data_IF_741136836994
#
_entry.id   IF_741136836994
#
_cell.length_a   1.000
_cell.length_b   1.000
_cell.length_c   1.000
_cell.angle_alpha   90.00
_cell.angle_beta   90.00
_cell.angle_gamma   90.00
#
_symmetry.space_group_name_H-M   'P 1'
#
loop_
_entity.id
_entity.type
_entity.pdbx_description
1 polymer ?
#
# COMPACT_ATOMS: atom_id res chain seq x y z
N UNK A 1 -28.27 18.06 20.75
CA UNK A 1 -29.96 17.50 20.99
C UNK A 1 -29.32 16.03 19.66
N UNK A 2 -29.82 15.34 20.28
CA UNK A 2 -29.34 13.44 19.53
C UNK A 2 -30.92 13.74 19.20
N UNK A 3 -31.07 13.68 17.64
CA UNK A 3 -32.74 13.40 16.75
C UNK A 3 -32.79 11.96 16.91
N UNK A 4 -33.41 11.85 17.06
CA UNK A 4 -33.39 10.27 17.27
C UNK A 4 -34.57 10.14 15.68
N UNK A 5 -33.89 9.41 14.47
CA UNK A 5 -34.67 9.49 13.42
C UNK A 5 -35.68 7.75 13.37
N UNK A 6 -36.85 7.91 13.39
CA UNK A 6 -37.16 6.80 13.29
C UNK A 6 -37.85 6.75 11.75
N UNK A 7 -37.50 5.13 11.66
CA UNK A 7 -38.20 4.43 10.39
C UNK A 7 -39.40 4.54 10.41
N UNK A 8 -39.82 4.65 8.94
CA UNK A 8 -40.94 3.68 8.09
C UNK A 8 -40.68 3.19 7.15
N UNK A 9 -41.18 1.66 7.38
CA UNK A 9 -41.35 0.68 6.10
C UNK A 9 -42.80 0.51 5.28
N UNK A 10 -42.13 1.22 4.32
CA UNK A 10 -43.82 1.55 3.22
C UNK A 10 -43.66 0.52 2.54
N UNK A 11 -44.02 -0.71 2.27
CA UNK A 11 -45.07 -1.79 1.03
C UNK A 11 -45.68 -1.59 0.59
N UNK A 12 -45.56 -1.20 -0.94
CA UNK A 12 -46.28 -1.25 -1.70
C UNK A 12 -46.90 -2.36 -2.46
N UNK A 13 -48.08 -3.05 -2.50
CA UNK A 13 -48.06 -3.73 -3.07
C UNK A 13 -48.62 -3.26 -4.87
N UNK A 14 -48.14 -3.99 -5.65
CA UNK A 14 -48.68 -3.70 -6.75
C UNK A 14 -48.85 -5.20 -7.76
N UNK A 15 -50.68 -5.14 -7.83
CA UNK A 15 -50.84 -6.89 -7.92
C UNK A 15 -50.83 -6.63 -10.15
N UNK A 16 -49.52 -7.17 -10.48
CA UNK A 16 -50.13 -7.13 -12.08
C UNK A 16 -48.43 -7.88 -12.49
N UNK A 17 -47.80 -9.23 -12.37
CA UNK A 17 -46.75 -9.42 -13.64
C UNK A 17 -46.28 -10.50 -12.74
N UNK A 18 -45.81 -11.85 -13.80
CA UNK A 18 -45.77 -13.06 -13.14
C UNK A 18 -44.33 -13.43 -13.08
N UNK A 19 -43.47 -12.40 -12.52
CA UNK A 19 -42.48 -12.93 -11.55
C UNK A 19 -42.06 -11.52 -10.19
N UNK A 20 -42.38 -12.06 -9.27
CA UNK A 20 -42.55 -11.36 -7.78
C UNK A 20 -40.63 -10.86 -7.76
N UNK A 21 -39.56 -9.85 -8.33
CA UNK A 21 -39.12 -9.43 -8.06
C UNK A 21 -39.29 -8.41 -6.53
N UNK A 22 -38.86 -8.50 -5.57
CA UNK A 22 -38.36 -8.22 -4.56
C UNK A 22 -37.48 -6.69 -4.71
N UNK A 23 -38.00 -5.64 -5.11
CA UNK A 23 -37.43 -4.53 -5.14
C UNK A 23 -37.77 -4.06 -3.36
N UNK A 24 -36.76 -4.42 -2.62
CA UNK A 24 -36.09 -3.51 -1.53
C UNK A 24 -35.66 -2.51 -1.47
N UNK A 25 -36.17 -1.08 -1.91
CA UNK A 25 -35.04 0.18 -1.65
C UNK A 25 -34.97 0.80 0.00
N UNK A 26 -33.93 0.74 0.23
CA UNK A 26 -33.30 0.99 1.29
C UNK A 26 -32.45 2.47 0.89
N UNK A 27 -33.19 2.99 1.05
CA UNK A 27 -32.89 4.67 0.89
C UNK A 27 -31.85 5.29 2.15
N UNK A 28 -31.07 4.60 1.98
CA UNK A 28 -29.79 5.80 3.57
C UNK A 28 -29.64 7.24 2.96
N UNK A 29 -30.46 7.85 3.82
CA UNK A 29 -30.14 9.26 3.19
C UNK A 29 -28.76 9.77 4.40
N UNK A 30 -27.78 9.18 3.52
CA UNK A 30 -26.59 10.35 4.05
C UNK A 30 -26.28 11.61 3.71
N UNK A 31 -25.97 12.68 4.12
CA UNK A 31 -25.89 13.67 3.39
C UNK A 31 -23.87 13.79 2.63
N UNK A 32 -23.71 12.65 2.00
CA UNK A 32 -21.93 12.04 1.66
C UNK A 32 -22.50 11.44 0.39
N UNK A 33 -21.51 11.47 -0.26
CA UNK A 33 -21.78 10.66 -1.90
C UNK A 33 -22.07 9.59 -1.89
N UNK A 34 -23.26 9.39 -2.89
CA UNK A 34 -23.81 8.54 -3.40
C UNK A 34 -23.27 7.54 -3.10
N UNK A 35 -24.04 6.76 -1.67
CA UNK A 35 -23.46 4.97 -1.58
C UNK A 35 -24.06 4.40 -2.55
N UNK A 36 -23.31 3.31 -3.24
CA UNK A 36 -23.85 3.00 -4.54
C UNK A 36 -25.35 1.92 -4.25
N UNK A 37 -25.35 1.86 -5.91
CA UNK A 37 -26.81 1.64 -5.65
C UNK A 37 -27.02 0.20 -5.22
N UNK A 38 -27.62 -0.22 -3.80
CA UNK A 38 -28.13 -1.78 -3.51
C UNK A 38 -28.97 -2.61 -4.35
N UNK A 39 -28.94 -3.85 -4.90
CA UNK A 39 -29.30 -4.57 -6.08
C UNK A 39 -29.61 -5.76 -5.30
N UNK A 40 -30.46 -6.82 -5.73
CA UNK A 40 -30.41 -8.29 -5.49
C UNK A 40 -30.19 -8.93 -7.04
N UNK A 41 -29.32 -9.59 -6.92
CA UNK A 41 -29.47 -9.98 -8.76
C UNK A 41 -29.14 -11.55 -8.72
N UNK A 42 -29.95 -12.26 -9.19
CA UNK A 42 -29.94 -13.75 -8.71
C UNK A 42 -29.66 -14.72 -7.62
N UNK A 43 -30.01 -13.44 -6.24
CA UNK A 43 -30.24 -14.26 -5.30
C UNK A 43 -28.75 -13.40 -4.42
N UNK A 44 -27.99 -13.03 -5.78
CA UNK A 44 -26.62 -12.26 -4.78
C UNK A 44 -26.87 -10.39 -4.46
N UNK A 45 -26.49 -10.48 -3.52
CA UNK A 45 -26.71 -8.67 -3.37
C UNK A 45 -25.24 -8.22 -4.34
N UNK A 46 -25.79 -7.29 -4.86
CA UNK A 46 -25.09 -6.46 -5.34
C UNK A 46 -24.96 -4.87 -5.31
N UNK A 47 -23.47 -4.43 -4.93
CA UNK A 47 -23.43 -3.13 -4.58
C UNK A 47 -22.70 -2.33 -5.91
N UNK A 48 -23.98 -1.69 -6.57
CA UNK A 48 -23.34 -0.99 -7.77
C UNK A 48 -22.84 -0.03 -7.03
N UNK A 49 -21.21 0.32 -6.99
CA UNK A 49 -20.81 2.12 -6.52
C UNK A 49 -20.22 2.64 -7.78
N UNK A 50 -21.03 3.80 -7.89
CA UNK A 50 -20.25 4.37 -9.32
C UNK A 50 -19.32 4.39 -9.16
N UNK A 51 -17.99 3.87 -9.84
CA UNK A 51 -16.80 4.21 -9.59
C UNK A 51 -16.34 5.66 -10.59
N UNK A 52 -16.91 5.68 -11.30
CA UNK A 52 -17.35 7.19 -11.86
C UNK A 52 -18.37 7.45 -13.08
N UNK A 53 -18.88 8.26 -13.24
CA UNK A 53 -19.58 8.35 -14.27
C UNK A 53 -18.25 8.77 -15.31
N UNK A 54 -18.21 7.73 -16.55
CA UNK A 54 -17.79 8.20 -18.02
C UNK A 54 -18.52 9.07 -18.49
N UNK A 55 -18.09 10.57 -18.84
CA UNK A 55 -18.73 11.47 -19.47
C UNK A 55 -18.26 11.14 -20.98
N UNK A 56 -18.90 10.95 -21.89
CA UNK A 56 -18.85 11.35 -23.53
C UNK A 56 -18.73 12.90 -23.35
N UNK A 57 -17.44 13.15 -23.28
CA UNK A 57 -16.63 14.63 -23.56
C UNK A 57 -15.92 15.26 -23.03
N UNK A 58 -14.79 16.59 -23.04
CA UNK A 58 -13.58 16.31 -23.13
C UNK A 58 -13.31 16.87 -20.89
N UNK A 59 -14.28 17.01 -20.70
CA UNK A 59 -14.62 17.09 -18.85
C UNK A 59 -13.42 15.93 -18.28
N UNK A 60 -12.63 16.32 -17.02
CA UNK A 60 -11.97 15.13 -16.43
C UNK A 60 -13.05 14.10 -15.99
N UNK A 61 -12.64 12.87 -15.81
CA UNK A 61 -13.70 11.78 -15.34
C UNK A 61 -14.12 11.76 -13.92
N UNK A 62 -12.92 12.67 -12.66
CA UNK A 62 -12.84 12.73 -11.14
C UNK A 62 -12.70 14.27 -11.32
N UNK A 63 -14.02 14.97 -10.33
CA UNK A 63 -13.52 15.96 -9.82
C UNK A 63 -12.53 16.16 -8.64
N UNK A 64 -11.26 15.82 -9.33
CA UNK A 64 -10.06 16.47 -8.46
C UNK A 64 -9.59 18.16 -9.05
N UNK A 65 -9.34 18.35 -8.06
CA UNK A 65 -8.58 19.81 -8.38
C UNK A 65 -7.46 19.69 -9.51
N UNK A 66 -7.33 20.88 -10.60
CA UNK A 66 -6.27 21.34 -10.99
C UNK A 66 -4.99 21.41 -9.51
N UNK A 67 -4.02 21.21 -10.35
CA UNK A 67 -2.96 21.63 -8.89
C UNK A 67 -3.00 20.14 -7.73
N UNK A 68 -3.81 19.18 -7.34
CA UNK A 68 -3.93 18.60 -6.44
C UNK A 68 -2.46 17.52 -6.37
N UNK A 69 -2.16 17.02 -5.14
CA UNK A 69 -1.38 16.34 -4.62
C UNK A 69 -1.48 14.96 -4.55
N UNK A 70 -1.73 14.19 -5.73
CA UNK A 70 -2.52 12.97 -6.66
C UNK A 70 -1.41 12.05 -5.53
N UNK A 71 -2.05 11.01 -4.88
CA UNK A 71 -1.10 10.15 -4.60
C UNK A 71 -2.07 8.44 -4.72
N UNK A 72 -1.57 7.48 -5.79
CA UNK A 72 -2.06 6.30 -5.85
C UNK A 72 -1.70 5.24 -4.92
N UNK A 73 -2.63 4.58 -4.17
CA UNK A 73 -2.39 3.51 -3.57
C UNK A 73 -3.02 2.23 -3.89
N UNK A 74 -2.17 1.39 -4.31
CA UNK A 74 -2.72 -0.19 -5.15
C UNK A 74 -2.59 -0.99 -3.86
N UNK A 75 -3.48 -2.10 -3.93
CA UNK A 75 -3.28 -2.99 -2.93
C UNK A 75 -3.40 -2.12 -0.97
N UNK A 76 -4.91 -1.48 -0.96
CA UNK A 76 -4.56 -0.65 0.71
C UNK A 76 -5.02 -1.74 1.41
N UNK A 77 -5.40 -2.75 1.19
CA UNK A 77 -6.29 -3.77 2.18
C UNK A 77 -7.28 -2.80 3.03
N UNK A 78 -6.96 -2.62 4.44
CA UNK A 78 -8.03 -2.25 4.97
C UNK A 78 -7.77 -0.56 5.17
N UNK A 79 -6.90 -0.35 4.69
CA UNK A 79 -6.79 1.09 5.02
C UNK A 79 -5.70 2.11 4.05
N UNK A 80 -5.97 2.80 3.39
CA UNK A 80 -4.64 3.24 2.49
C UNK A 80 -3.37 3.65 3.42
N UNK A 81 -2.29 3.27 3.26
CA UNK A 81 -0.84 3.94 3.49
C UNK A 81 -0.65 5.81 3.42
N UNK A 82 -1.55 5.89 2.32
CA UNK A 82 -2.10 7.98 2.38
C UNK A 82 -2.76 8.78 3.34
N UNK A 83 -3.62 7.40 4.16
CA UNK A 83 -4.43 8.31 4.44
C UNK A 83 -3.72 9.64 5.79
N UNK A 84 -3.07 9.15 6.67
CA UNK A 84 -2.35 10.30 7.29
C UNK A 84 -2.28 11.61 6.84
N UNK A 85 -1.70 11.36 5.23
CA UNK A 85 -1.28 12.98 4.76
C UNK A 85 -2.45 13.11 3.97
N UNK A 86 -3.31 12.41 3.22
CA UNK A 86 -4.73 13.08 3.19
C UNK A 86 -5.65 14.10 4.18
N UNK A 87 -5.13 13.22 5.48
CA UNK A 87 -5.96 13.90 6.47
C UNK A 87 -5.20 15.25 7.15
N UNK A 88 -3.73 15.29 6.89
CA UNK A 88 -3.00 16.60 7.32
C UNK A 88 -2.96 17.49 5.92
N UNK A 89 -2.61 17.36 4.55
CA UNK A 89 -2.37 17.74 3.60
C UNK A 89 -3.92 18.00 3.00
N UNK A 90 -4.37 19.74 2.79
CA UNK A 90 -5.56 19.64 2.05
C UNK A 90 -5.60 19.78 0.48
N UNK A 91 -4.18 19.86 0.21
CA UNK A 91 -3.94 19.58 -1.04
C UNK A 91 -4.16 17.90 -1.69
N UNK A 92 -3.80 17.46 -0.78
CA UNK A 92 -3.74 15.57 -1.20
C UNK A 92 -4.99 15.11 -1.81
N UNK A 93 -5.05 14.10 -2.56
CA UNK A 93 -6.10 12.93 -3.39
C UNK A 93 -5.39 12.19 -3.35
N UNK A 94 -6.42 10.89 -2.94
CA UNK A 94 -5.63 9.83 -3.13
C UNK A 94 -7.00 8.96 -3.73
N UNK A 95 -5.94 8.07 -4.57
CA UNK A 95 -6.86 7.15 -5.24
C UNK A 95 -6.47 5.92 -4.99
N UNK A 96 -7.28 5.10 -4.08
CA UNK A 96 -7.11 3.78 -3.69
C UNK A 96 -7.73 2.32 -4.07
N UNK A 97 -6.48 1.27 -4.06
CA UNK A 97 -7.72 -0.20 -4.84
C UNK A 97 -7.37 -0.64 -4.00
N UNK A 98 -8.41 -1.55 -3.81
CA UNK A 98 -8.81 -2.72 -2.81
C UNK A 98 -9.27 -3.98 -3.79
N UNK A 99 -9.12 -5.04 -4.37
CA UNK A 99 -10.06 -6.02 -4.95
C UNK A 99 -10.79 -6.38 -4.07
N UNK A 100 -10.53 -6.78 -2.65
CA UNK A 100 -11.12 -7.88 -1.89
C UNK A 100 -12.53 -7.22 -1.47
N UNK A 101 -13.60 -7.50 -1.50
CA UNK A 101 -14.97 -6.98 -1.13
C UNK A 101 -15.05 -7.20 0.19
N UNK A 102 -14.22 -7.22 0.98
CA UNK A 102 -14.69 -7.44 2.46
C UNK A 102 -13.37 -6.34 2.79
N UNK A 103 -12.19 -6.00 2.68
CA UNK A 103 -11.10 -5.15 2.73
C UNK A 103 -11.83 -3.70 2.33
N UNK A 104 -12.15 -3.92 1.28
CA UNK A 104 -12.89 -2.98 0.66
C UNK A 104 -13.87 -1.95 1.44
N UNK A 105 -14.86 -2.84 1.60
CA UNK A 105 -16.45 -2.68 2.76
C UNK A 105 -15.96 -2.22 3.86
N UNK A 106 -14.84 -2.47 4.21
CA UNK A 106 -13.87 -2.33 5.57
C UNK A 106 -13.38 -0.79 5.72
N UNK A 107 -12.50 -0.36 4.38
CA UNK A 107 -11.90 0.31 4.43
C UNK A 107 -13.40 1.92 4.10
N UNK A 108 -14.18 1.61 3.01
CA UNK A 108 -15.51 2.53 2.96
C UNK A 108 -16.06 2.68 4.22
N UNK A 109 -16.16 1.62 5.06
CA UNK A 109 -17.07 2.19 6.53
C UNK A 109 -15.86 2.69 7.28
N UNK A 110 -15.43 2.65 7.59
CA UNK A 110 -14.38 3.28 8.67
C UNK A 110 -13.24 4.44 8.18
N UNK A 111 -12.92 4.69 7.09
CA UNK A 111 -12.11 4.94 6.53
C UNK A 111 -12.12 6.52 5.12
N UNK A 112 -13.47 5.65 4.85
CA UNK A 112 -14.10 7.13 3.67
C UNK A 112 -13.66 9.16 4.08
N UNK A 113 -13.20 9.13 2.06
CA UNK A 113 -12.89 10.76 3.14
C UNK A 113 -13.13 11.60 2.03
N UNK A 114 -13.72 12.54 1.86
CA UNK A 114 -14.29 13.25 0.80
C UNK A 114 -13.26 13.56 -0.30
N UNK A 115 -11.94 13.74 -0.23
CA UNK A 115 -10.71 13.91 -1.07
C UNK A 115 -10.19 12.48 -1.50
N UNK A 116 -11.01 11.56 -1.26
CA UNK A 116 -10.48 9.99 -1.34
C UNK A 116 -11.27 9.59 -2.50
N UNK A 117 -11.05 8.45 -3.50
CA UNK A 117 -11.57 7.96 -4.60
C UNK A 117 -11.27 6.31 -4.15
N UNK A 118 -12.02 5.75 -3.91
CA UNK A 118 -11.99 4.14 -3.63
C UNK A 118 -12.06 3.43 -4.51
N UNK A 119 -11.68 2.26 -5.12
CA UNK A 119 -11.98 1.44 -6.27
C UNK A 119 -12.04 -0.28 -5.79
N UNK A 120 -13.20 -0.73 -5.95
CA UNK A 120 -13.32 -1.91 -5.81
C UNK A 120 -12.60 -2.31 -6.89
N UNK A 121 -11.52 -2.58 -7.51
CA UNK A 121 -10.74 -3.84 -8.09
C UNK A 121 -9.50 -3.78 -8.02
N UNK A 122 -8.55 -4.57 -9.27
CA UNK A 122 -7.38 -4.95 -8.89
C UNK A 122 -6.75 -4.17 -9.70
N UNK A 123 -5.47 -3.98 -9.98
CA UNK A 123 -4.79 -2.75 -11.10
C UNK A 123 -3.78 -4.10 -11.69
N UNK A 124 -3.84 -4.12 -12.92
CA UNK A 124 -2.35 -5.00 -13.63
C UNK A 124 -2.90 -4.78 -15.49
N UNK A 125 -2.32 -5.83 -16.12
CA UNK A 125 -1.91 -5.41 -17.24
C UNK A 125 -3.15 -5.20 -18.54
N UNK A 126 -4.30 -6.11 -18.28
CA UNK A 126 -5.43 -6.18 -18.99
C UNK A 126 -5.85 -4.86 -18.87
N UNK A 127 -6.36 -4.29 -19.83
CA UNK A 127 -7.20 -2.42 -19.99
C UNK A 127 -8.17 -2.65 -19.12
N UNK A 128 -9.03 -3.55 -19.59
CA UNK A 128 -10.54 -3.75 -18.75
C UNK A 128 -10.68 -5.49 -18.63
N UNK A 129 -10.84 -6.17 -17.48
CA UNK A 129 -11.77 -7.39 -17.58
C UNK A 129 -11.93 -8.06 -15.87
N UNK A 130 -12.42 -9.17 -15.86
CA UNK A 130 -12.34 -10.28 -14.76
C UNK A 130 -10.81 -11.06 -14.58
N UNK A 131 -10.51 -11.08 -13.59
CA UNK A 131 -9.47 -12.39 -13.19
C UNK A 131 -9.65 -12.66 -11.71
N UNK A 132 -9.60 -13.61 -11.52
CA UNK A 132 -9.39 -14.60 -9.97
C UNK A 132 -8.99 -13.85 -8.90
N UNK A 133 -9.09 -13.61 -8.26
CA UNK A 133 -8.31 -13.39 -6.25
C UNK A 133 -8.15 -14.86 -5.60
N UNK A 134 -7.11 -14.75 -5.17
CA UNK A 134 -6.92 -15.93 -4.37
C UNK A 134 -6.39 -15.21 -3.05
N UNK A 135 -7.45 -15.68 -2.21
CA UNK A 135 -7.16 -15.20 -0.33
C UNK A 135 -6.46 -16.77 0.01
N UNK A 136 -5.46 -16.70 0.01
CA UNK A 136 -3.97 -17.15 0.15
C UNK A 136 -3.99 -17.62 2.54
N UNK A 137 -3.72 -18.41 2.82
CA UNK A 137 -3.91 -18.84 3.94
C UNK A 137 -2.76 -19.96 4.13
N UNK A 138 -1.88 -20.18 5.16
CA UNK A 138 -1.11 -20.99 5.44
C UNK A 138 -1.43 -22.42 5.88
N UNK A 139 -1.28 -23.57 5.28
CA UNK A 139 -1.31 -25.04 5.44
C UNK A 139 -1.90 -24.81 7.28
N UNK A 140 -2.96 -25.41 7.53
CA UNK A 140 -3.97 -25.73 8.48
C UNK A 140 -4.18 -24.37 9.59
N UNK A 141 -4.27 -23.12 8.42
CA UNK A 141 -4.69 -21.98 9.09
C UNK A 141 -5.93 -21.56 8.52
N UNK A 142 -6.98 -20.73 8.83
CA UNK A 142 -8.12 -20.58 8.59
C UNK A 142 -7.82 -19.53 8.21
N UNK A 143 -8.44 -18.85 6.80
CA UNK A 143 -8.67 -17.36 6.52
C UNK A 143 -9.48 -17.15 7.19
N UNK A 144 -8.93 -15.96 7.95
CA UNK A 144 -10.12 -15.14 9.25
C UNK A 144 -10.22 -13.64 8.87
N UNK A 145 -11.57 -13.12 8.08
CA UNK A 145 -11.40 -11.22 8.07
C UNK A 145 -11.09 -11.12 10.20
N UNK A 146 -10.13 -10.21 9.74
CA UNK A 146 -10.17 -9.30 11.20
C UNK A 146 -8.53 -10.34 11.81
N UNK A 147 -8.27 -11.16 11.15
CA UNK A 147 -7.41 -11.81 12.13
C UNK A 147 -5.69 -11.47 12.31
N UNK A 148 -5.70 -10.33 11.81
CA UNK A 148 -3.95 -9.36 11.60
C UNK A 148 -3.01 -10.12 11.02
N UNK A 149 -2.53 -9.91 9.85
CA UNK A 149 -1.40 -10.23 9.57
C UNK A 149 -1.06 -11.16 8.86
N UNK A 150 -1.62 -12.48 9.61
CA UNK A 150 -0.43 -13.85 9.11
C UNK A 150 -1.77 -14.87 7.98
N UNK A 151 -2.86 -14.18 8.24
CA UNK A 151 -3.76 -15.20 7.21
C UNK A 151 -4.73 -14.21 6.11
N UNK A 152 -4.22 -13.38 6.03
CA UNK A 152 -4.93 -12.66 4.70
C UNK A 152 -4.13 -11.66 3.69
N UNK A 153 -3.86 -12.62 2.89
CA UNK A 153 -2.60 -12.87 1.48
C UNK A 153 -3.89 -12.56 0.26
N UNK A 154 -3.86 -11.23 -0.14
CA UNK A 154 -4.52 -11.50 -1.53
C UNK A 154 -3.66 -11.51 -2.71
N UNK A 155 -3.86 -12.25 -3.55
CA UNK A 155 -3.18 -12.25 -4.46
C UNK A 155 -3.58 -12.82 -5.74
N UNK A 156 -3.51 -12.37 -7.12
CA UNK A 156 -3.68 -12.77 -8.80
C UNK A 156 -2.85 -13.25 -8.81
N UNK A 157 -1.72 -13.80 -8.17
CA UNK A 157 -1.02 -14.89 -8.77
C UNK A 157 -1.29 -15.93 -7.76
N UNK A 158 -1.08 -17.04 -8.67
CA UNK A 158 -0.94 -18.78 -7.84
C UNK A 158 0.41 -18.73 -6.79
N UNK A 159 0.01 -19.16 -5.98
CA UNK A 159 1.18 -19.64 -5.09
C UNK A 159 2.21 -19.93 -5.32
N UNK A 160 3.70 -20.19 -5.20
CA UNK A 160 4.67 -20.88 -5.27
C UNK A 160 4.48 -22.63 -4.83
N UNK A 161 4.41 -24.00 -5.81
CA UNK A 161 4.32 -25.32 -5.18
C UNK A 161 5.26 -25.43 -3.98
N UNK A 162 6.57 -24.80 -3.81
CA UNK A 162 6.93 -25.23 -2.68
C UNK A 162 6.47 -24.26 -1.28
N UNK A 163 5.73 -23.21 -1.41
CA UNK A 163 5.39 -22.87 -0.51
C UNK A 163 4.17 -23.66 0.33
N UNK A 164 4.15 -23.53 1.88
CA UNK A 164 2.84 -23.93 2.50
C UNK A 164 1.78 -23.29 2.22
N UNK A 165 1.21 -22.44 0.76
CA UNK A 165 0.00 -21.92 0.64
C UNK A 165 -1.05 -22.64 -0.15
N UNK A 166 -2.37 -22.58 0.79
CA UNK A 166 -3.69 -22.87 0.79
C UNK A 166 -4.35 -22.07 -0.06
N UNK A 167 -5.19 -21.61 -1.25
CA UNK A 167 -6.21 -21.29 -1.52
C UNK A 167 -7.66 -21.59 -0.92
N UNK A 168 -7.99 -20.95 0.44
CA UNK A 168 -9.22 -20.88 1.21
C UNK A 168 -9.98 -20.30 0.53
N UNK A 169 -10.66 -19.30 -0.12
CA UNK A 169 -11.17 -18.60 -1.27
C UNK A 169 -10.62 -18.11 -2.55
N UNK A 170 -11.83 -18.21 -3.81
CA UNK A 170 -11.51 -17.07 -4.29
C UNK A 170 -12.62 -16.66 -5.59
N UNK A 171 -12.13 -15.26 -5.23
CA UNK A 171 -12.96 -14.68 -6.27
C UNK A 171 -13.09 -14.01 -7.46
N UNK A 172 -14.05 -13.62 -8.34
CA UNK A 172 -13.96 -12.99 -9.13
C UNK A 172 -14.11 -11.56 -9.07
N UNK A 173 -12.85 -10.64 -9.60
CA UNK A 173 -12.55 -9.20 -9.27
C UNK A 173 -12.77 -8.83 -10.61
N UNK A 174 -12.71 -7.15 -10.75
CA UNK A 174 -12.28 -6.30 -12.02
C UNK A 174 -10.78 -6.15 -11.93
N UNK A 175 -10.66 -5.78 -13.08
CA UNK A 175 -8.93 -5.70 -13.12
C UNK A 175 -9.30 -4.50 -14.31
N UNK A 176 -8.59 -3.18 -13.03
CA UNK A 176 -7.90 -2.35 -14.56
C UNK A 176 -6.41 -1.86 -14.84
N UNK A 177 -6.25 -1.21 -15.80
CA UNK A 177 -5.24 -0.91 -15.86
C UNK A 177 -4.58 0.46 -15.40
N UNK A 178 -3.21 0.88 -14.38
CA UNK A 178 -2.82 1.34 -13.96
C UNK A 178 -2.64 3.03 -15.95
N UNK A 179 -2.36 2.73 -16.48
CA UNK A 179 -2.60 3.26 -18.09
C UNK A 179 -4.06 4.27 -18.03
N UNK A 180 -5.00 3.02 -18.30
CA UNK A 180 -6.27 4.14 -17.74
C UNK A 180 -6.75 4.97 -17.21
N UNK A 181 -6.12 4.16 -15.35
CA UNK A 181 -6.20 5.65 -14.31
C UNK A 181 -5.43 6.32 -14.41
N UNK A 182 -4.21 6.69 -15.01
CA UNK A 182 -3.73 7.45 -15.24
C UNK A 182 -3.81 8.80 -16.19
N UNK A 183 -4.33 7.64 -17.71
CA UNK A 183 -4.81 8.47 -18.53
C UNK A 183 -6.45 10.06 -18.11
N UNK A 184 -6.90 9.29 -17.51
CA UNK A 184 -7.86 10.20 -17.51
C UNK A 184 -7.50 11.34 -15.85
N UNK A 185 -6.27 11.20 -15.27
CA UNK A 185 -6.25 12.22 -14.63
C UNK A 185 -5.74 13.43 -14.56
N UNK A 186 -6.07 14.66 -14.10
CA UNK A 186 -6.13 15.87 -14.33
C UNK A 186 -4.16 16.18 -14.21
N UNK A 187 -3.60 15.72 -13.46
CA UNK A 187 -2.49 15.93 -13.12
C UNK A 187 -1.39 15.04 -13.11
N UNK A 188 0.00 15.15 -12.62
CA UNK A 188 0.71 14.15 -12.37
C UNK A 188 0.75 13.67 -10.92
N UNK A 189 0.68 12.31 -11.00
CA UNK A 189 0.83 11.74 -9.46
C UNK A 189 2.32 11.47 -8.72
N UNK A 190 2.09 12.58 -7.75
CA UNK A 190 3.50 12.55 -6.94
C UNK A 190 3.79 11.10 -6.75
N UNK A 191 3.30 10.25 -5.82
CA UNK A 191 3.31 9.00 -5.43
C UNK A 191 2.43 8.11 -5.82
N UNK A 192 2.99 6.57 -6.38
CA UNK A 192 2.51 5.66 -6.82
C UNK A 192 2.90 4.37 -5.99
N UNK A 193 1.99 4.18 -5.36
CA UNK A 193 2.54 2.76 -3.80
C UNK A 193 1.86 1.28 -4.44
N UNK A 194 2.51 0.67 -4.70
CA UNK A 194 2.22 -0.83 -5.03
C UNK A 194 2.47 -1.78 -3.82
N UNK A 195 1.70 -2.19 -3.36
CA UNK A 195 1.70 -3.64 -2.36
C UNK A 195 0.41 -4.45 -2.70
N UNK A 196 0.38 -5.42 -3.96
CA UNK A 196 -0.62 -6.38 -4.52
C UNK A 196 0.06 -7.82 -4.45
N UNK A 197 1.09 -8.66 -3.23
CA UNK A 197 1.49 -9.44 -3.06
C UNK A 197 1.75 -10.17 -4.19
N UNK A 198 2.94 -9.46 -4.73
CA UNK A 198 3.64 -10.22 -5.54
C UNK A 198 3.33 -9.67 -7.24
N UNK A 199 2.73 -9.02 -7.35
CA UNK A 199 2.46 -8.37 -8.71
C UNK A 199 2.50 -7.21 -9.46
N UNK A 200 3.31 -7.16 -8.12
CA UNK A 200 3.57 -5.26 -8.39
C UNK A 200 4.58 -4.53 -8.96
N UNK A 201 5.68 -5.53 -9.73
CA UNK A 201 6.15 -4.97 -10.86
C UNK A 201 5.00 -5.00 -12.41
N UNK A 202 3.92 -6.11 -12.30
CA UNK A 202 3.64 -6.02 -12.96
C UNK A 202 2.08 -4.93 -13.33
N UNK A 203 1.49 -4.28 -12.03
CA UNK A 203 1.26 -3.16 -11.70
C UNK A 203 1.54 -1.61 -12.27
N UNK A 204 3.20 -1.83 -11.73
CA UNK A 204 3.69 -0.61 -12.67
C UNK A 204 3.47 -0.77 -13.94
N UNK A 205 4.02 -2.09 -14.86
CA UNK A 205 4.54 -2.26 -16.29
C UNK A 205 2.94 -1.96 -16.55
N UNK A 206 1.89 -1.79 -16.05
CA UNK A 206 0.48 -1.73 -16.48
C UNK A 206 -0.15 -0.51 -16.59
N UNK A 207 0.85 1.00 -16.73
CA UNK A 207 0.90 1.69 -16.69
C UNK A 207 1.76 2.31 -18.10
N UNK A 208 2.88 1.54 -18.94
CA UNK A 208 3.08 2.13 -20.10
C UNK A 208 3.54 3.52 -19.71
N UNK A 209 3.31 3.89 -21.39
CA UNK A 209 3.81 5.04 -21.13
C UNK A 209 3.40 6.47 -20.53
N UNK A 210 2.13 6.12 -19.70
CA UNK A 210 1.72 7.12 -18.84
C UNK A 210 2.38 7.23 -17.23
N UNK A 211 3.23 6.21 -17.14
CA UNK A 211 3.80 6.35 -16.16
C UNK A 211 5.56 7.44 -16.34
N UNK A 212 5.27 8.34 -17.44
CA UNK A 212 5.84 9.54 -17.66
C UNK A 212 5.05 10.50 -16.52
N UNK A 213 4.45 10.32 -16.10
CA UNK A 213 3.35 11.14 -15.39
C UNK A 213 3.26 10.93 -13.39
N UNK A 214 4.05 10.06 -13.20
CA UNK A 214 4.71 9.67 -12.13
C UNK A 214 5.80 10.28 -11.59
N UNK A 215 5.56 10.52 -10.64
CA UNK A 215 7.51 11.30 -9.63
C UNK A 215 7.80 10.37 -8.91
N UNK A 216 7.61 9.05 -8.19
CA UNK A 216 7.73 8.78 -7.58
C UNK A 216 7.01 7.36 -7.36
N UNK A 217 7.68 6.28 -7.20
CA UNK A 217 7.21 5.11 -7.15
C UNK A 217 7.52 4.18 -5.72
N UNK A 218 6.72 3.96 -5.27
CA UNK A 218 6.82 2.86 -3.64
C UNK A 218 6.36 1.66 -4.49
N UNK A 219 7.29 0.41 -4.08
CA UNK A 219 7.13 -0.22 -4.84
C UNK A 219 7.41 -1.68 -3.92
N UNK A 220 6.90 -2.01 -3.47
CA UNK A 220 7.22 -3.75 -2.76
C UNK A 220 7.68 -5.00 -3.41
N UNK A 221 8.91 -5.09 -2.62
CA UNK A 221 10.27 -6.03 -3.72
C UNK A 221 10.37 -6.95 -2.37
N UNK A 222 10.71 -8.31 -3.33
CA UNK A 222 10.50 -9.60 -2.32
C UNK A 222 12.04 -9.38 -2.01
N UNK A 223 12.76 -10.09 -0.97
CA UNK A 223 14.10 -10.48 -0.84
C UNK A 223 14.44 -11.61 -1.79
N UNK A 224 15.77 -11.47 -2.74
CA UNK A 224 16.29 -12.51 -3.17
C UNK A 224 16.00 -13.99 -2.57
N UNK A 225 16.26 -13.92 -1.13
CA UNK A 225 16.13 -15.30 -0.10
C UNK A 225 15.67 -15.13 0.67
N UNK A 226 14.13 -15.66 1.30
CA UNK A 226 13.82 -17.21 0.39
C UNK A 226 13.24 -17.00 -1.02
N UNK A 227 12.50 -18.37 -1.10
CA UNK A 227 12.77 -18.48 -3.19
C UNK A 227 10.89 -17.54 -2.73
N UNK A 228 11.17 -16.82 -3.97
CA UNK A 228 9.21 -16.21 -4.22
C UNK A 228 8.28 -17.07 -3.64
N UNK A 229 7.00 -16.16 -3.30
CA UNK A 229 6.12 -16.57 -2.35
C UNK A 229 5.00 -16.86 -3.55
N UNK A 230 4.87 -16.35 -4.40
CA UNK A 230 4.06 -16.30 -5.31
C UNK A 230 4.66 -16.70 -6.74
N UNK A 231 3.99 -17.59 -7.82
CA UNK A 231 4.36 -18.15 -9.28
C UNK A 231 4.51 -17.13 -10.48
N UNK A 232 5.83 -16.36 -10.47
CA UNK A 232 6.09 -15.41 -11.40
C UNK A 232 5.93 -14.47 -11.23
N UNK A 233 6.25 -14.11 -9.07
CA UNK A 233 6.31 -13.27 -8.43
C UNK A 233 8.14 -12.35 -9.19
N UNK A 234 7.42 -10.51 -9.52
CA UNK A 234 9.19 -10.58 -9.86
C UNK A 234 10.21 -10.41 -8.80
N UNK A 235 11.69 -10.37 -8.87
CA UNK A 235 12.39 -9.94 -8.21
C UNK A 235 13.27 -8.41 -8.12
N UNK A 236 14.44 -8.28 -7.16
CA UNK A 236 14.82 -6.93 -7.00
C UNK A 236 15.43 -6.92 -8.65
N UNK A 237 15.99 -7.56 -9.02
CA UNK A 237 16.91 -7.52 -10.13
C UNK A 237 16.08 -6.89 -10.92
N UNK A 238 14.69 -7.44 -11.28
CA UNK A 238 13.61 -7.38 -12.56
C UNK A 238 13.45 -6.13 -11.74
N UNK A 239 12.82 -5.64 -11.29
CA UNK A 239 12.13 -4.24 -10.36
C UNK A 239 13.26 -3.02 -10.73
N UNK A 240 14.49 -3.40 -9.98
CA UNK A 240 15.50 -2.32 -10.48
C UNK A 240 15.87 -2.28 -11.96
N UNK A 241 16.07 -2.94 -12.75
CA UNK A 241 16.17 -2.50 -14.26
C UNK A 241 15.48 -2.43 -15.11
N UNK A 242 14.05 -2.48 -14.81
CA UNK A 242 12.77 -2.06 -14.90
C UNK A 242 12.99 -0.66 -15.06
N UNK A 243 12.61 -0.25 -13.96
CA UNK A 243 12.91 1.46 -13.42
C UNK A 243 13.70 2.27 -13.86
N UNK A 244 14.90 1.66 -13.71
CA UNK A 244 16.31 2.62 -14.69
C UNK A 244 16.06 2.33 -15.68
N UNK A 245 15.13 1.48 -16.35
CA UNK A 245 15.35 1.82 -18.06
C UNK A 245 14.35 3.12 -18.69
N UNK A 246 13.22 3.41 -17.29
CA UNK A 246 12.10 3.77 -17.22
C UNK A 246 12.66 5.53 -16.77
N UNK A 247 13.92 5.24 -16.52
CA UNK A 247 14.55 6.82 -16.05
C UNK A 247 14.05 7.18 -14.40
N UNK A 248 13.78 6.14 -13.70
CA UNK A 248 13.57 6.42 -12.32
C UNK A 248 15.03 5.79 -11.57
N UNK A 249 15.01 6.40 -10.89
CA UNK A 249 16.77 5.92 -9.51
C UNK A 249 15.99 5.45 -8.10
N UNK A 250 16.67 4.31 -8.09
CA UNK A 250 16.56 3.96 -6.36
C UNK A 250 16.77 4.72 -5.58
N UNK A 251 15.77 5.52 -4.29
CA UNK A 251 16.33 6.00 -3.43
C UNK A 251 16.68 5.10 -2.02
N UNK A 252 15.59 4.61 -1.93
CA UNK A 252 15.92 4.01 -0.48
C UNK A 252 15.10 2.60 -0.17
N UNK A 253 15.67 1.63 0.75
CA UNK A 253 14.65 0.77 0.62
C UNK A 253 14.11 0.30 2.31
N UNK A 254 13.45 0.23 2.94
CA UNK A 254 13.00 -0.16 4.00
C UNK A 254 12.11 -2.01 4.19
N UNK A 255 12.38 -2.13 5.50
CA UNK A 255 12.00 -3.42 5.31
C UNK A 255 10.82 -3.30 5.86
N UNK A 256 10.01 -4.38 4.85
CA UNK A 256 8.54 -4.28 5.70
C UNK A 256 7.86 -5.71 6.43
N UNK A 257 9.21 -6.40 6.28
CA UNK A 257 9.02 -8.05 6.58
C UNK A 257 10.19 -8.35 6.62
N UNK A 258 10.39 -9.73 7.25
CA UNK A 258 11.68 -10.77 7.32
C UNK A 258 11.93 -11.22 5.24
N UNK A 259 11.34 -11.22 4.72
CA UNK A 259 10.81 -11.36 3.26
C UNK A 259 10.59 -10.34 2.20
N UNK A 260 10.11 -9.39 2.65
CA UNK A 260 9.67 -7.71 1.82
C UNK A 260 10.24 -6.61 2.39
N UNK A 261 10.97 -6.01 1.35
CA UNK A 261 10.93 -4.69 1.02
C UNK A 261 10.39 -3.89 0.24
N UNK A 262 9.72 -2.41 1.04
CA UNK A 262 9.06 -1.27 0.55
C UNK A 262 10.56 -0.80 -0.12
N UNK A 263 10.41 -0.22 -1.64
CA UNK A 263 11.65 0.61 -2.29
C UNK A 263 10.95 1.50 -2.56
N UNK A 264 12.24 2.92 -2.47
CA UNK A 264 11.46 3.75 -3.47
C UNK A 264 12.17 4.54 -4.53
N UNK A 265 11.81 4.93 -5.41
CA UNK A 265 12.42 4.75 -6.80
C UNK A 265 11.36 6.35 -7.72
N UNK A 266 12.54 7.40 -7.88
CA UNK A 266 11.81 8.61 -7.95
C UNK A 266 12.57 9.09 -9.61
N UNK A 267 12.24 9.55 -10.20
CA UNK A 267 12.60 10.88 -11.52
C UNK A 267 13.57 11.74 -11.00
N UNK A 268 14.18 11.88 -11.39
CA UNK A 268 15.37 13.13 -11.52
C UNK A 268 15.27 14.34 -10.85
N UNK A 269 13.91 14.87 -11.71
CA UNK A 269 12.98 15.80 -11.49
C UNK A 269 12.20 16.12 -9.79
N UNK A 270 11.96 15.41 -9.32
CA UNK A 270 11.33 14.74 -7.82
C UNK A 270 12.26 13.92 -6.97
N UNK A 271 13.40 13.67 -7.45
CA UNK A 271 14.67 13.33 -6.44
C UNK A 271 15.04 14.18 -5.18
N UNK A 272 14.78 13.78 -4.09
CA UNK A 272 14.91 14.64 -3.15
C UNK A 272 16.68 14.18 -2.65
N UNK A 273 17.76 15.14 -2.46
CA UNK A 273 18.59 14.70 -1.73
C UNK A 273 18.54 14.58 -0.72
N UNK A 274 18.85 13.21 -0.02
CA UNK A 274 19.04 12.34 1.37
C UNK A 274 20.53 13.22 1.83
N UNK A 275 20.35 13.76 3.34
CA UNK A 275 21.33 13.43 4.08
C UNK A 275 22.25 11.94 3.68
N UNK A 276 23.60 11.78 3.43
CA UNK A 276 24.43 11.00 3.15
C UNK A 276 24.29 10.02 4.77
N UNK A 277 24.97 9.18 4.73
CA UNK A 277 24.98 7.95 5.75
C UNK A 277 26.19 9.11 6.97
N UNK A 278 27.09 9.84 6.65
CA UNK A 278 27.73 10.83 7.67
C UNK A 278 27.06 12.08 8.37
N UNK A 279 25.90 12.58 7.50
CA UNK A 279 25.23 13.85 8.13
C UNK A 279 24.16 13.25 8.90
N UNK A 280 23.73 11.52 8.93
CA UNK A 280 23.17 10.82 9.17
C UNK A 280 23.43 10.53 10.72
N UNK A 281 24.97 10.15 11.08
CA UNK A 281 25.80 9.85 11.78
C UNK A 281 26.72 11.00 12.12
N UNK A 282 26.04 12.45 12.75
CA UNK A 282 27.28 13.40 12.45
C UNK A 282 28.62 13.47 13.77
N UNK A 283 28.49 12.34 14.73
CA UNK A 283 29.94 12.38 15.15
C UNK A 283 30.90 11.21 15.14
N UNK A 284 31.62 11.44 14.96
CA UNK A 284 32.99 10.97 14.44
C UNK A 284 33.03 9.38 15.58
N UNK A 285 32.44 9.28 16.40
CA UNK A 285 32.60 8.02 17.66
C UNK A 285 31.25 7.38 16.85
N UNK A 286 30.25 7.88 16.29
CA UNK A 286 28.84 6.95 15.87
C UNK A 286 29.28 6.51 14.69
N UNK A 287 30.20 7.32 13.81
CA UNK A 287 30.92 7.01 12.48
C UNK A 287 32.01 5.79 12.81
N UNK A 288 32.80 6.01 13.33
CA UNK A 288 33.88 4.84 14.18
C UNK A 288 33.32 3.49 14.44
N UNK A 289 32.19 3.82 15.38
CA UNK A 289 31.37 2.30 15.73
C UNK A 289 30.77 1.73 14.56
N UNK A 290 30.30 2.25 13.92
CA UNK A 290 29.42 2.12 12.25
C UNK A 290 30.54 1.31 11.67
N UNK A 291 31.35 1.68 11.28
CA UNK A 291 32.65 1.10 10.38
C UNK A 291 33.22 -0.14 11.04
N UNK A 292 33.58 -0.14 12.72
CA UNK A 292 33.75 -1.20 13.63
C UNK A 292 32.88 -2.27 13.23
N UNK A 293 31.53 -1.65 13.38
CA UNK A 293 30.50 -2.92 12.43
C UNK A 293 30.44 -3.36 11.81
N UNK A 294 30.48 -2.69 10.22
CA UNK A 294 30.62 -3.05 9.16
C UNK A 294 31.73 -4.19 9.24
N UNK A 295 33.24 -3.74 9.69
CA UNK A 295 34.53 -4.48 9.24
C UNK A 295 34.04 -5.70 10.25
N UNK A 296 33.49 -5.89 11.23
CA UNK A 296 32.68 -7.72 11.58
C UNK A 296 32.00 -8.16 11.24
N UNK A 297 30.87 -7.53 10.27
CA UNK A 297 29.55 -7.94 9.40
C UNK A 297 30.70 -8.87 8.02
N UNK A 298 31.86 -7.63 7.34
CA UNK A 298 32.42 -8.18 6.65
C UNK A 298 33.27 -9.33 6.84
N UNK A 299 34.22 -9.51 7.96
CA UNK A 299 34.61 -10.46 8.25
C UNK A 299 34.26 -11.72 8.73
N UNK A 300 33.01 -11.85 9.68
CA UNK A 300 32.35 -12.74 10.02
C UNK A 300 31.15 -13.37 8.14
N UNK A 301 31.16 -12.58 7.44
CA UNK A 301 30.43 -12.66 6.25
C UNK A 301 31.43 -13.50 5.39
N UNK A 302 32.71 -13.15 5.66
CA UNK A 302 34.02 -13.72 5.02
C UNK A 302 34.66 -15.25 5.38
N UNK A 303 34.26 -14.85 7.08
CA UNK A 303 34.80 -16.43 7.33
C UNK A 303 33.83 -17.84 7.73
N UNK A 304 32.64 -17.71 7.66
CA UNK A 304 31.36 -18.61 7.42
C UNK A 304 30.93 -18.99 6.18
N UNK A 305 31.20 -20.07 5.95
CA UNK A 305 30.29 -21.28 4.71
C UNK A 305 29.34 -20.41 4.46
N UNK A 306 28.18 -20.20 5.20
CA UNK A 306 27.05 -19.43 4.83
C UNK A 306 27.65 -18.17 3.83
N UNK A 307 26.63 -18.11 2.62
CA UNK A 307 26.82 -17.45 1.62
C UNK A 307 26.06 -16.66 1.70
N UNK A 308 26.93 -14.88 2.52
CA UNK A 308 26.29 -13.94 2.70
C UNK A 308 26.00 -12.86 0.95
N UNK A 309 25.79 -13.70 0.12
CA UNK A 309 25.95 -13.51 -0.67
C UNK A 309 24.35 -12.23 -1.69
N UNK A 310 24.73 -10.43 -0.95
CA UNK A 310 24.60 -9.62 -1.52
C UNK A 310 23.07 -8.97 -0.74
N UNK A 311 22.81 -9.56 -0.15
CA UNK A 311 22.13 -8.32 1.25
C UNK A 311 22.24 -9.09 2.65
N UNK A 312 23.04 -8.53 3.54
CA UNK A 312 22.68 -8.82 5.09
C UNK A 312 22.14 -8.19 5.83
N UNK A 313 21.25 -7.22 5.45
CA UNK A 313 20.87 -5.85 6.31
C UNK A 313 19.47 -5.98 7.15
N UNK A 314 18.92 -6.84 6.97
CA UNK A 314 17.94 -6.53 7.73
C UNK A 314 17.78 -7.34 9.49
N UNK A 315 18.43 -9.03 9.24
CA UNK A 315 18.61 -9.49 10.65
C UNK A 315 19.35 -8.96 11.67
N UNK A 316 20.57 -8.68 11.44
CA UNK A 316 21.63 -8.15 12.20
C UNK A 316 21.59 -6.88 12.49
N UNK A 317 20.49 -6.42 12.32
CA UNK A 317 20.15 -4.93 12.42
C UNK A 317 19.73 -4.42 14.11
N UNK A 318 18.61 -5.46 14.61
CA UNK A 318 17.37 -5.21 15.50
C UNK A 318 18.24 -5.76 17.25
N UNK A 319 19.33 -5.93 17.27
CA UNK A 319 20.09 -6.09 18.80
C UNK A 319 21.10 -5.63 19.05
N UNK A 320 21.59 -4.63 18.21
CA UNK A 320 23.00 -4.05 18.48
C UNK A 320 23.01 -2.36 18.05
N UNK A 321 22.11 -1.86 17.55
CA UNK A 321 21.74 -0.77 17.61
C UNK A 321 21.15 -0.20 18.85
N UNK A 322 20.88 -1.21 19.51
CA UNK A 322 20.32 -0.70 20.76
C UNK A 322 21.06 -0.08 21.85
N UNK A 323 22.53 0.03 21.34
CA UNK A 323 23.41 0.83 22.88
C UNK A 323 24.07 2.04 22.83
N UNK A 324 23.79 3.12 21.28
CA UNK A 324 24.34 4.09 21.77
C UNK A 324 24.00 5.28 20.06
N UNK A 325 23.68 6.16 20.74
CA UNK A 325 22.88 7.63 20.03
C UNK A 325 22.65 8.80 20.77
N UNK A 326 23.62 9.75 21.27
CA UNK A 326 23.24 10.90 21.40
C UNK A 326 24.13 12.60 21.62
N UNK A 327 24.34 13.27 20.75
CA UNK A 327 25.02 14.48 20.75
C UNK A 327 23.58 15.61 20.35
N UNK A 328 24.02 16.94 21.39
CA UNK A 328 22.90 17.94 20.38
C UNK A 328 23.30 18.38 19.89
N UNK A 329 22.22 18.27 18.34
CA UNK A 329 22.04 19.30 17.84
C UNK A 329 20.81 18.83 16.75
N UNK A 330 19.81 18.83 17.07
CA UNK A 330 18.29 19.17 15.68
C UNK A 330 17.08 19.51 16.67
N UNK A 331 16.79 21.06 16.68
CA UNK A 331 15.73 21.30 17.54
C UNK A 331 14.61 21.56 17.12
N UNK A 332 14.08 20.32 15.83
CA UNK A 332 12.66 20.07 15.87
C UNK A 332 12.39 18.45 15.79
N UNK A 333 12.87 17.82 15.55
CA UNK A 333 13.11 16.58 16.07
C UNK A 333 13.15 15.93 17.17
N UNK A 334 11.90 16.13 18.29
CA UNK A 334 12.17 15.99 19.70
C UNK A 334 12.30 14.22 19.45
N UNK A 335 13.54 13.71 19.60
CA UNK A 335 13.83 12.08 19.72
C UNK A 335 12.92 11.52 20.90
N UNK A 336 11.88 10.46 20.85
CA UNK A 336 11.16 10.71 22.00
C UNK A 336 12.14 9.88 22.94
N UNK A 337 11.38 10.83 24.21
CA UNK A 337 11.67 9.98 25.20
C UNK A 337 13.35 9.68 26.09
N UNK A 338 13.62 9.62 27.30
CA UNK A 338 14.77 9.35 28.01
C UNK A 338 15.00 7.95 27.93
N UNK A 339 14.17 7.23 27.66
CA UNK A 339 14.17 6.09 27.65
C UNK A 339 14.51 5.04 26.24
N UNK A 340 14.38 5.66 24.98
CA UNK A 340 14.32 4.82 23.91
C UNK A 340 15.48 5.52 22.95
N UNK A 341 16.52 4.46 22.96
CA UNK A 341 17.87 5.03 22.21
C UNK A 341 17.63 5.06 20.15
N UNK A 342 18.09 6.49 19.85
CA UNK A 342 17.79 6.41 18.38
C UNK A 342 18.27 5.87 17.50
N UNK A 343 17.45 4.63 16.70
CA UNK A 343 17.57 3.74 15.73
C UNK A 343 17.84 4.64 14.01
N UNK A 344 18.40 4.06 13.43
CA UNK A 344 18.69 4.34 11.91
C UNK A 344 16.81 4.90 11.05
N UNK A 345 15.89 3.80 11.63
CA UNK A 345 14.97 4.10 11.45
C UNK A 345 14.09 5.47 11.62
N UNK A 346 14.57 6.10 13.03
CA UNK A 346 13.76 7.12 13.50
C UNK A 346 14.91 8.61 12.98
N UNK A 347 16.21 8.38 12.83
CA UNK A 347 16.90 9.27 12.60
C UNK A 347 16.97 9.62 10.79
N UNK A 348 16.67 8.49 10.06
CA UNK A 348 17.71 8.93 9.03
C UNK A 348 16.01 8.67 7.96
N UNK A 349 15.36 7.66 8.73
CA UNK A 349 14.37 7.16 7.29
C UNK A 349 13.04 7.14 7.44
N UNK A 350 13.00 7.75 8.87
CA UNK A 350 11.17 8.95 9.13
C UNK A 350 11.90 10.29 8.67
N UNK A 351 12.35 11.06 8.79
CA UNK A 351 12.67 11.92 7.85
C UNK A 351 12.57 12.02 6.68
N UNK A 352 13.20 11.18 5.89
CA UNK A 352 12.98 10.49 4.45
C UNK A 352 11.27 10.76 4.50
N UNK A 353 10.75 9.52 5.05
CA UNK A 353 9.55 8.88 4.70
C UNK A 353 8.65 10.24 4.71
N UNK A 354 9.00 11.52 5.51
CA UNK A 354 7.83 12.33 6.04
C UNK A 354 8.09 13.60 4.88
N UNK A 355 9.67 13.56 4.25
CA UNK A 355 9.94 14.11 3.46
C UNK A 355 9.08 13.92 2.15
N UNK A 356 9.17 12.55 1.33
CA UNK A 356 8.50 11.95 0.35
C UNK A 356 6.81 12.40 0.70
N UNK A 357 6.29 12.21 1.77
CA UNK A 357 5.19 12.15 2.28
C UNK A 357 4.55 10.80 2.70
N UNK A 358 5.50 9.51 2.91
CA UNK A 358 5.12 8.47 2.99
C UNK A 358 4.80 8.63 4.59
N UNK A 359 3.94 7.75 5.59
CA UNK A 359 3.30 7.58 6.80
C UNK A 359 5.33 7.36 7.61
N UNK A 360 4.96 7.60 8.50
CA UNK A 360 6.13 6.88 9.60
C UNK A 360 5.89 5.98 9.74
N UNK A 361 7.33 5.28 9.55
CA UNK A 361 7.62 3.83 9.84
C UNK A 361 7.43 3.33 11.30
N UNK A 362 7.16 4.49 12.27
CA UNK A 362 6.41 4.27 13.67
C UNK A 362 4.91 3.32 13.79
N UNK A 363 4.20 3.62 12.55
CA UNK A 363 2.74 2.64 12.51
C UNK A 363 3.15 1.20 11.41
N UNK A 364 4.37 1.01 11.09
CA UNK A 364 4.98 0.05 9.93
C UNK A 364 5.30 -1.51 10.75
N UNK A 365 6.75 -0.45 12.15
CA UNK A 365 7.14 -1.27 13.10
C UNK A 365 6.05 -1.96 14.35
N UNK A 366 5.62 -2.75 13.54
CA UNK A 366 4.65 -3.82 14.16
C UNK A 366 5.30 -4.44 15.72
N UNK A 367 5.81 -3.61 16.29
CA UNK A 367 6.46 -4.32 17.68
C UNK A 367 5.93 -3.08 19.10
N UNK A 368 4.89 -3.67 19.71
CA UNK A 368 4.50 -3.46 21.06
C UNK A 368 3.73 -2.12 21.42
N UNK A 369 1.74 -2.52 20.88
CA UNK A 369 1.38 -1.89 22.18
C UNK A 369 0.14 -2.80 22.23
N UNK A 370 0.24 -4.01 23.33
CA UNK A 370 -0.58 -5.26 23.98
C UNK A 370 -1.78 -4.25 24.48
N UNK A 371 -2.68 -4.33 24.39
CA UNK A 371 -4.13 -3.78 24.89
C UNK A 371 -4.16 -2.00 25.37
N UNK A 372 -5.00 -1.17 25.16
CA UNK A 372 -6.16 -0.27 25.79
C UNK A 372 -6.71 0.26 24.73
N UNK A 373 -8.08 -0.16 23.96
CA UNK A 373 -9.44 -0.25 24.49
C UNK A 373 -10.34 -1.29 24.28
#
# INVERSE_FOLDING_TARGET
MVHAVSYAIRSGWSSSSRHPGFLLSLVVATSGPVLGRLSIDEGHLVITTPVAKLQDGDQPLLDIPLRANILIDVGTHRESTFLPRLRSDPAAWVIAFEPDYLHWAHHLVNHAHPRMILINAAVGNSSRGWSTLYRWAYSGEEWRFNSGGKTQLGSLLQADPNRQLTAHETMQVAVVSLKDILAVLPDRVQILKTDVQGADLEVVKSAGTELKRVDRIVIEIPNDTPRPVYSGQHTRKETEDYLAHLGFRHERCWAISGAEHDCAFARSEAWIDLPSEAECFPSNRTLRLFDLWQGIVDYTCSTNQYPCERDPRPQVKMRWIEYFCCGKLLSKYICFGRRRRPSYETCCLAPYLTTIGYPNPEIIAGVIAPFLY
#
